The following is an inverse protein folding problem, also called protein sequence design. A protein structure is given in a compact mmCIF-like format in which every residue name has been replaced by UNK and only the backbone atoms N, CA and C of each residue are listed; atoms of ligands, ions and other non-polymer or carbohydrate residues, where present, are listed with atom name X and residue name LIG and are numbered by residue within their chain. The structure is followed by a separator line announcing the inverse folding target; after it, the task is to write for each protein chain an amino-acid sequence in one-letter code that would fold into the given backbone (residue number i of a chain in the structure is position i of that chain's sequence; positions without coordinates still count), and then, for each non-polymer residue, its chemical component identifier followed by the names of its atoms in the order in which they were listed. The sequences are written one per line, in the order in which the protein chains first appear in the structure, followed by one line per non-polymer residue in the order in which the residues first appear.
data_IF_188658615197
#
_entry.id   IF_188658615197
#
_cell.length_a   1.000
_cell.length_b   1.000
_cell.length_c   1.000
_cell.angle_alpha   90.00
_cell.angle_beta   90.00
_cell.angle_gamma   90.00
#
_symmetry.space_group_name_H-M   'P 1'
#
loop_
_entity.id
_entity.type
_entity.pdbx_description
1 polymer ?
#
# COMPACT_ATOMS: atom_id res chain seq x y z
N UNK A 1 63.67 -11.25 -6.50
CA UNK A 1 62.47 -11.51 -7.45
C UNK A 1 61.32 -10.76 -6.40
N UNK A 2 60.94 -9.24 -7.25
CA UNK A 2 59.10 -9.55 -6.75
C UNK A 2 58.26 -10.59 -6.89
N UNK A 3 57.65 -10.87 -5.71
CA UNK A 3 56.07 -11.20 -6.44
C UNK A 3 55.69 -10.87 -7.31
N UNK A 4 55.15 -12.11 -8.43
CA UNK A 4 54.67 -11.56 -9.77
C UNK A 4 53.26 -10.67 -9.26
N UNK A 5 52.05 -10.91 -8.18
CA UNK A 5 51.15 -9.75 -7.55
C UNK A 5 51.85 -8.51 -7.41
N UNK A 6 52.61 -7.66 -7.26
CA UNK A 6 52.91 -6.42 -6.97
C UNK A 6 53.50 -5.78 -8.60
N UNK A 7 53.78 -6.52 -9.23
CA UNK A 7 53.97 -5.71 -10.53
C UNK A 7 53.02 -5.97 -11.34
N UNK A 8 51.54 -6.78 -11.23
CA UNK A 8 50.51 -6.29 -11.90
C UNK A 8 49.73 -5.10 -11.17
N UNK A 9 49.90 -4.95 -9.79
CA UNK A 9 49.24 -3.80 -9.08
C UNK A 9 49.45 -2.13 -9.30
N UNK A 10 51.32 -3.31 -9.72
CA UNK A 10 52.03 -1.45 -10.03
C UNK A 10 51.70 -0.72 -11.30
N UNK A 11 51.68 -1.74 -12.41
CA UNK A 11 50.80 -1.53 -13.46
C UNK A 11 49.45 -0.98 -14.09
N UNK A 12 48.18 -1.17 -12.96
CA UNK A 12 47.29 -0.84 -12.74
C UNK A 12 47.19 0.75 -12.03
N UNK A 13 48.12 1.25 -11.31
CA UNK A 13 48.53 2.54 -10.86
C UNK A 13 48.70 3.38 -11.61
N UNK A 14 49.87 3.01 -12.32
CA UNK A 14 50.70 3.62 -13.69
C UNK A 14 50.92 2.72 -14.81
N UNK A 15 49.25 3.04 -15.66
CA UNK A 15 49.51 2.25 -16.89
C UNK A 15 50.51 2.56 -17.87
N UNK A 16 51.39 1.87 -18.17
CA UNK A 16 52.39 2.30 -19.03
C UNK A 16 52.34 1.63 -20.79
N UNK A 17 51.25 0.81 -20.47
CA UNK A 17 51.17 0.08 -21.90
C UNK A 17 49.68 0.59 -22.23
N UNK A 18 49.53 0.46 -23.66
CA UNK A 18 47.81 0.68 -24.03
C UNK A 18 46.74 0.24 -23.83
N UNK A 19 47.10 -1.28 -23.25
CA UNK A 19 45.74 -2.29 -23.16
C UNK A 19 45.57 -1.99 -21.45
N UNK A 20 47.15 -2.05 -20.75
CA UNK A 20 46.90 -1.30 -19.40
C UNK A 20 45.91 -0.32 -19.19
N UNK A 21 46.27 1.15 -19.84
CA UNK A 21 45.48 1.82 -19.86
C UNK A 21 43.94 1.66 -20.02
N UNK A 22 43.56 0.75 -20.84
CA UNK A 22 42.21 0.26 -21.36
C UNK A 22 41.77 -0.30 -20.93
N UNK A 23 42.06 -1.34 -19.74
CA UNK A 23 41.75 -1.79 -18.43
C UNK A 23 41.52 -1.35 -17.97
N UNK A 24 42.50 -0.18 -17.27
CA UNK A 24 41.55 1.19 -16.14
C UNK A 24 40.65 2.07 -16.55
N UNK A 25 40.46 2.14 -17.67
CA UNK A 25 39.18 2.90 -18.30
C UNK A 25 38.29 2.27 -17.95
N UNK A 26 38.12 1.13 -18.70
CA UNK A 26 36.89 -0.16 -18.50
C UNK A 26 36.75 -0.46 -17.14
N UNK A 27 37.41 -0.25 -16.58
CA UNK A 27 37.30 -0.89 -14.80
C UNK A 27 37.23 0.53 -14.07
N UNK A 28 37.27 1.99 -14.18
CA UNK A 28 36.98 3.54 -14.42
C UNK A 28 34.94 3.29 -14.64
N UNK A 29 35.24 3.35 -15.95
CA UNK A 29 33.98 3.49 -16.77
C UNK A 29 32.72 2.06 -15.83
N UNK A 30 33.46 1.33 -15.53
CA UNK A 30 32.33 0.08 -14.98
C UNK A 30 31.66 0.52 -13.53
N UNK A 31 32.85 1.04 -12.52
CA UNK A 31 32.71 1.41 -11.47
C UNK A 31 31.55 2.62 -11.64
N UNK A 32 32.12 3.82 -12.22
CA UNK A 32 31.37 4.92 -12.61
C UNK A 32 29.80 4.60 -12.88
N UNK A 33 29.03 3.39 -13.61
CA UNK A 33 28.15 3.37 -13.95
C UNK A 33 27.51 2.36 -12.55
N UNK A 34 28.31 1.56 -12.35
CA UNK A 34 27.68 1.35 -10.70
C UNK A 34 27.35 1.80 -10.24
N UNK A 35 27.84 2.83 -9.71
CA UNK A 35 28.03 4.19 -8.74
C UNK A 35 26.86 4.93 -9.27
N UNK A 36 26.64 5.40 -10.31
CA UNK A 36 25.52 6.08 -10.46
C UNK A 36 24.29 5.29 -10.93
N UNK A 37 24.32 4.16 -11.29
CA UNK A 37 22.78 3.45 -10.87
C UNK A 37 22.54 2.72 -9.58
N UNK A 38 23.13 2.37 -8.78
CA UNK A 38 22.97 2.73 -7.00
C UNK A 38 22.38 4.06 -6.80
N UNK A 39 23.02 5.21 -7.44
CA UNK A 39 22.64 6.69 -6.94
C UNK A 39 21.25 7.16 -7.74
N UNK A 40 21.16 6.67 -8.63
CA UNK A 40 19.79 6.74 -9.76
C UNK A 40 18.68 5.93 -8.65
N UNK A 41 18.75 4.41 -8.38
CA UNK A 41 17.72 3.46 -7.84
C UNK A 41 17.61 3.80 -6.51
N UNK A 42 18.43 4.42 -5.60
CA UNK A 42 18.50 5.10 -4.28
C UNK A 42 17.15 6.44 -4.36
N UNK A 43 17.33 7.07 -5.59
CA UNK A 43 16.73 8.40 -5.59
C UNK A 43 15.18 7.66 -6.02
N UNK A 44 15.00 6.69 -7.09
CA UNK A 44 14.08 6.28 -7.22
C UNK A 44 13.00 5.70 -5.88
N UNK A 45 13.83 4.64 -5.65
CA UNK A 45 13.30 3.96 -4.24
C UNK A 45 12.67 5.35 -2.95
N UNK A 46 13.67 6.61 -2.97
CA UNK A 46 13.33 7.34 -1.87
C UNK A 46 11.85 8.28 -2.27
N UNK A 47 11.99 8.56 -3.62
CA UNK A 47 10.64 9.24 -4.26
C UNK A 47 9.28 8.66 -3.69
N UNK A 48 9.90 6.83 -4.73
CA UNK A 48 8.68 5.82 -3.74
C UNK A 48 8.12 5.80 -2.63
N UNK A 49 9.53 5.72 -1.65
CA UNK A 49 9.10 5.84 0.05
C UNK A 49 8.46 6.76 0.44
N UNK A 50 8.52 7.99 -0.17
CA UNK A 50 8.07 9.42 0.47
C UNK A 50 7.50 10.12 -0.72
N UNK A 51 6.19 9.44 -0.82
CA UNK A 51 5.42 10.11 -2.21
C UNK A 51 5.37 11.83 -1.44
N UNK A 52 4.57 12.62 -2.53
CA UNK A 52 4.61 14.26 -2.25
C UNK A 52 3.22 14.22 -1.54
N UNK A 53 3.59 15.05 -0.68
CA UNK A 53 2.02 15.55 -0.14
C UNK A 53 1.21 16.79 -0.96
N UNK A 54 0.34 16.59 -1.36
CA UNK A 54 -0.83 17.42 -2.36
C UNK A 54 -2.26 17.49 -1.53
N UNK A 55 -2.73 17.00 -0.67
CA UNK A 55 -4.26 17.53 -0.36
C UNK A 55 -4.27 18.89 0.08
N UNK A 56 -5.30 19.30 -0.05
CA UNK A 56 -5.92 20.48 0.26
C UNK A 56 -6.40 20.49 1.50
N UNK A 57 -6.51 21.38 2.43
CA UNK A 57 -7.26 21.00 3.61
C UNK A 57 -8.78 21.47 3.46
N UNK A 58 -9.13 20.64 3.87
CA UNK A 58 -10.75 20.35 3.85
C UNK A 58 -11.82 21.13 4.83
N UNK A 59 -12.85 21.99 4.71
CA UNK A 59 -13.14 22.41 5.92
C UNK A 59 -14.70 21.37 6.43
N UNK A 60 -14.15 20.48 7.52
CA UNK A 60 -14.96 19.29 7.62
C UNK A 60 -16.37 19.79 8.16
N UNK A 61 -16.23 21.28 8.49
CA UNK A 61 -17.67 21.81 9.45
C UNK A 61 -18.83 21.83 8.62
N UNK A 62 -18.40 22.14 7.38
CA UNK A 62 -19.82 22.20 6.62
C UNK A 62 -19.67 21.33 5.93
N UNK A 63 -19.27 19.86 5.80
CA UNK A 63 -19.60 19.05 5.09
C UNK A 63 -20.43 18.07 5.72
N UNK A 64 -21.13 17.73 4.79
CA UNK A 64 -22.66 16.92 4.92
C UNK A 64 -21.76 15.38 5.31
N UNK A 65 -22.81 15.11 6.80
CA UNK A 65 -22.50 13.58 7.13
C UNK A 65 -22.12 13.75 8.56
N UNK A 66 -21.24 15.45 8.59
CA UNK A 66 -20.61 16.10 10.34
C UNK A 66 -19.76 14.85 10.75
N UNK A 67 -18.36 14.81 9.48
CA UNK A 67 -17.67 14.25 10.07
C UNK A 67 -16.62 14.41 11.43
N UNK A 68 -16.04 13.71 12.15
CA UNK A 68 -15.35 13.78 13.12
C UNK A 68 -13.92 13.69 13.01
N UNK A 69 -13.01 14.62 13.69
CA UNK A 69 -11.42 14.40 13.68
C UNK A 69 -11.16 13.40 14.71
N UNK A 70 -10.48 12.62 14.54
CA UNK A 70 -10.06 11.45 15.17
C UNK A 70 -8.49 11.10 15.16
N UNK A 71 -8.17 11.32 16.32
CA UNK A 71 -6.28 10.90 16.43
C UNK A 71 -5.97 9.74 16.45
N UNK A 72 -5.61 8.90 16.26
CA UNK A 72 -4.88 7.48 16.92
C UNK A 72 -2.92 7.36 16.80
N UNK A 73 -2.57 6.94 17.93
CA UNK A 73 -1.43 6.80 18.42
C UNK A 73 -0.61 5.27 17.94
N UNK A 74 0.17 5.45 17.25
CA UNK A 74 1.67 4.57 16.62
C UNK A 74 2.53 4.71 17.62
N UNK A 75 2.85 3.65 18.42
CA UNK A 75 3.70 3.11 19.40
C UNK A 75 5.40 3.81 19.22
N UNK A 76 4.94 4.20 17.77
CA UNK A 76 6.84 4.18 16.77
C UNK A 76 6.96 5.22 16.19
N UNK A 77 5.67 6.04 15.49
CA UNK A 77 5.64 6.61 14.63
C UNK A 77 4.65 8.32 14.77
N UNK A 78 4.55 8.38 16.15
CA UNK A 78 4.23 9.65 16.26
C UNK A 78 2.35 9.27 16.35
N UNK A 79 1.29 10.43 15.89
CA UNK A 79 0.12 10.15 15.84
C UNK A 79 -0.40 10.53 14.25
N UNK A 80 -1.15 9.84 13.93
CA UNK A 80 -2.29 9.85 12.90
C UNK A 80 -3.50 10.45 12.69
N UNK A 81 -3.83 11.40 12.31
CA UNK A 81 -5.08 11.92 11.85
C UNK A 81 -6.34 10.87 10.75
N UNK A 82 -7.37 10.87 11.54
CA UNK A 82 -8.37 10.42 10.16
C UNK A 82 -9.64 11.05 10.66
N UNK A 83 -10.80 10.84 9.47
CA UNK A 83 -12.21 11.12 9.79
C UNK A 83 -13.39 10.24 10.12
N UNK A 84 -13.95 10.45 11.13
CA UNK A 84 -15.18 9.37 11.65
C UNK A 84 -16.51 9.93 11.08
N UNK A 85 -17.11 9.33 10.38
CA UNK A 85 -18.49 9.78 9.77
C UNK A 85 -19.41 8.46 10.87
N UNK A 86 -19.79 8.93 11.92
CA UNK A 86 -21.09 8.50 12.51
C UNK A 86 -22.24 7.73 11.55
N UNK A 87 -22.15 6.85 12.08
CA UNK A 87 -23.86 6.45 11.17
C UNK A 87 -24.80 5.93 12.43
N UNK A 88 -25.56 4.36 12.26
CA UNK A 88 -26.38 3.87 13.37
C UNK A 88 -26.10 4.20 14.74
N UNK A 89 -25.95 4.07 15.83
CA UNK A 89 -25.48 3.82 17.12
C UNK A 89 -24.89 2.78 17.47
N UNK A 90 -24.05 2.04 17.71
CA UNK A 90 -23.66 0.97 17.35
C UNK A 90 -23.50 0.18 16.59
N UNK A 91 -24.00 0.59 14.98
CA UNK A 91 -23.83 0.16 13.80
C UNK A 91 -22.13 -0.45 13.65
N UNK A 92 -21.92 -1.56 13.22
CA UNK A 92 -20.36 -1.84 12.57
C UNK A 92 -19.67 -0.52 11.85
N UNK A 93 -18.14 -0.62 12.44
CA UNK A 93 -17.71 0.15 11.13
C UNK A 93 -16.92 -0.11 10.26
N UNK A 94 -16.95 1.05 8.95
CA UNK A 94 -16.11 0.45 8.00
C UNK A 94 -14.70 1.36 7.95
N UNK A 95 -13.72 1.20 7.87
CA UNK A 95 -12.48 1.51 7.08
C UNK A 95 -12.32 1.35 5.98
N UNK A 96 -12.26 2.74 6.06
CA UNK A 96 -11.61 3.35 4.10
C UNK A 96 -9.97 3.33 4.12
N UNK A 97 -9.30 2.91 3.42
CA UNK A 97 -7.94 2.25 3.41
C UNK A 97 -7.38 3.04 2.22
N UNK A 98 -6.77 4.23 2.10
CA UNK A 98 -6.79 4.43 0.53
C UNK A 98 -5.31 3.88 -0.34
N UNK A 99 -5.58 4.03 -1.33
CA UNK A 99 -4.04 3.55 -2.14
C UNK A 99 -2.75 4.28 -2.09
N UNK A 100 -1.84 3.24 -2.55
CA UNK A 100 -0.92 4.63 -2.92
C UNK A 100 -0.70 5.34 -3.56
N UNK A 101 -0.36 6.89 -3.09
CA UNK A 101 -0.41 8.12 -3.70
C UNK A 101 -2.24 8.35 -3.73
N UNK A 102 -2.87 8.19 -3.32
CA UNK A 102 -4.64 8.66 -2.77
C UNK A 102 -4.39 9.42 -1.81
N UNK A 103 -5.28 9.83 -1.71
CA UNK A 103 -5.77 10.77 -0.42
C UNK A 103 -7.30 10.40 0.20
N UNK A 104 -7.20 10.94 1.15
CA UNK A 104 -8.91 9.97 2.16
C UNK A 104 -9.71 10.92 1.68
N UNK A 105 -9.34 12.34 0.74
CA UNK A 105 -10.20 12.98 0.49
C UNK A 105 -11.01 12.54 -0.74
N UNK A 106 -10.55 11.99 -1.61
CA UNK A 106 -10.61 10.96 -2.82
C UNK A 106 -11.58 10.31 -2.18
N UNK A 107 -11.96 9.68 -1.53
CA UNK A 107 -12.82 8.22 -0.71
C UNK A 107 -13.90 9.38 -0.27
N UNK A 108 -14.29 10.67 0.05
CA UNK A 108 -15.06 11.23 0.69
C UNK A 108 -16.41 10.49 0.09
N UNK A 109 -17.02 10.26 -0.94
CA UNK A 109 -18.34 9.94 -1.68
C UNK A 109 -18.60 8.53 -1.15
N UNK A 110 -17.51 7.83 -1.32
CA UNK A 110 -17.61 6.34 -0.53
C UNK A 110 -18.54 6.38 0.55
N UNK A 111 -17.59 7.20 1.75
CA UNK A 111 -17.42 7.24 2.85
C UNK A 111 -19.19 7.70 3.09
N UNK A 112 -19.53 8.49 2.68
CA UNK A 112 -20.95 9.17 2.52
C UNK A 112 -22.06 7.92 1.96
N UNK A 113 -21.63 7.59 1.20
CA UNK A 113 -22.50 6.19 0.60
C UNK A 113 -22.42 5.53 1.44
N UNK A 114 -21.46 4.99 1.99
CA UNK A 114 -21.91 3.73 3.56
C UNK A 114 -22.20 4.18 4.90
N UNK A 115 -22.45 5.63 4.95
CA UNK A 115 -22.83 6.28 6.01
C UNK A 115 -24.39 6.23 6.07
N UNK A 116 -24.87 7.00 4.56
CA UNK A 116 -26.49 6.90 4.43
C UNK A 116 -27.05 5.71 4.38
N UNK A 117 -26.05 4.14 4.42
CA UNK A 117 -26.16 2.94 4.42
C UNK A 117 -26.29 2.69 6.32
N UNK A 118 -26.09 3.27 6.95
CA UNK A 118 -26.01 3.60 8.46
C UNK A 118 -24.88 3.03 9.31
N UNK A 119 -24.35 2.57 8.50
CA UNK A 119 -22.67 2.19 8.98
C UNK A 119 -21.80 3.32 9.38
N UNK A 120 -20.87 3.56 10.79
CA UNK A 120 -19.89 4.32 11.11
C UNK A 120 -18.86 3.94 9.93
N UNK A 121 -18.56 4.86 9.49
CA UNK A 121 -17.32 4.99 8.48
C UNK A 121 -16.23 5.64 9.27
N UNK A 122 -15.11 5.44 8.59
CA UNK A 122 -13.77 5.84 9.27
C UNK A 122 -12.74 5.94 8.15
N UNK A 123 -12.82 7.58 7.67
CA UNK A 123 -11.08 7.24 6.76
C UNK A 123 -9.95 7.62 7.30
N UNK A 124 -8.82 6.00 7.34
CA UNK A 124 -7.48 6.69 7.61
C UNK A 124 -6.96 7.29 6.63
N UNK A 125 -5.66 8.05 7.16
CA UNK A 125 -4.86 8.29 7.00
C UNK A 125 -3.29 7.59 6.81
N UNK A 126 -2.97 7.55 5.61
CA UNK A 126 -1.57 6.41 5.60
C UNK A 126 -0.56 7.45 5.41
N UNK A 127 0.72 7.31 6.29
CA UNK A 127 1.85 7.90 6.17
C UNK A 127 2.32 7.84 4.64
N UNK A 128 1.95 7.02 3.87
CA UNK A 128 2.62 6.99 2.16
C UNK A 128 1.08 7.78 1.25
N UNK A 129 0.09 8.17 2.36
CA UNK A 129 -1.13 8.96 1.50
C UNK A 129 -0.64 10.21 1.21
N UNK A 130 -1.46 11.17 0.03
CA UNK A 130 -1.04 12.60 -0.26
C UNK A 130 -1.03 13.29 0.81
N UNK A 131 -1.98 13.09 2.00
CA UNK A 131 -2.71 13.81 3.38
C UNK A 131 -1.86 13.61 4.13
N UNK A 132 -0.43 12.94 4.21
CA UNK A 132 0.47 12.65 5.56
C UNK A 132 1.45 13.51 5.04
N UNK A 133 2.33 13.92 6.27
CA UNK A 133 3.33 14.87 6.27
C UNK A 133 4.10 14.38 7.00
N UNK A 134 5.27 13.59 5.93
CA UNK A 134 6.40 13.80 6.45
C UNK A 134 7.47 12.06 6.86
N UNK A 135 6.68 11.14 6.97
CA UNK A 135 6.99 9.94 7.48
C UNK A 135 6.29 8.94 6.06
N UNK A 136 7.73 8.20 5.43
CA UNK A 136 7.42 7.60 4.55
C UNK A 136 6.76 6.16 5.03
N UNK A 137 6.36 5.26 2.95
CA UNK A 137 5.63 4.19 3.22
C UNK A 137 5.89 2.95 3.21
N UNK A 138 6.22 1.75 3.83
CA UNK A 138 6.70 0.68 3.69
C UNK A 138 6.09 -0.21 2.33
N UNK A 139 5.13 0.29 1.90
CA UNK A 139 4.27 -0.27 0.67
C UNK A 139 3.47 -1.15 1.41
N UNK A 140 2.43 -0.87 2.78
CA UNK A 140 1.75 -2.14 3.61
C UNK A 140 2.30 -2.28 5.03
N UNK A 141 3.63 -2.64 5.30
CA UNK A 141 3.85 -2.94 6.71
C UNK A 141 3.42 -2.17 7.75
N UNK A 142 3.82 -0.62 7.18
CA UNK A 142 3.59 0.57 8.57
C UNK A 142 2.21 0.45 8.25
N UNK A 143 1.62 0.42 7.43
CA UNK A 143 0.03 1.01 6.96
C UNK A 143 -1.15 -0.16 7.37
N UNK A 144 -0.24 -1.54 7.84
CA UNK A 144 -1.34 -2.65 8.66
C UNK A 144 -1.09 -2.25 10.50
N UNK A 145 0.01 -1.17 10.87
CA UNK A 145 0.04 -0.69 12.41
C UNK A 145 -0.79 0.67 12.06
N UNK A 146 -0.79 1.10 11.10
CA UNK A 146 -1.75 2.32 10.99
C UNK A 146 -3.17 2.26 11.58
N UNK A 147 -3.85 0.92 10.81
CA UNK A 147 -5.19 0.15 10.78
C UNK A 147 -5.37 -0.05 11.77
N UNK A 148 -4.27 -1.23 12.45
CA UNK A 148 -4.71 -1.32 13.69
C UNK A 148 -4.97 -0.72 14.60
N UNK A 149 -3.83 0.48 14.89
CA UNK A 149 -4.12 2.13 15.98
C UNK A 149 -5.48 2.52 15.37
N UNK A 150 -5.88 2.85 14.63
CA UNK A 150 -7.05 3.07 13.92
C UNK A 150 -8.13 2.44 14.44
N UNK A 151 -8.32 1.05 14.38
CA UNK A 151 -9.44 0.17 14.71
C UNK A 151 -9.13 0.18 16.55
N UNK A 152 -8.12 -0.08 17.27
CA UNK A 152 -8.44 0.28 18.14
C UNK A 152 -8.54 1.42 19.19
N UNK A 153 -8.36 2.79 18.63
CA UNK A 153 -8.82 4.14 19.14
C UNK A 153 -10.37 3.78 18.72
N UNK A 154 -11.09 3.00 17.69
CA UNK A 154 -12.20 3.28 17.37
C UNK A 154 -12.97 2.48 18.52
N UNK A 155 -12.76 1.36 18.82
CA UNK A 155 -13.03 0.37 19.97
C UNK A 155 -12.99 0.51 21.08
N UNK A 156 -12.83 1.58 21.34
CA UNK A 156 -13.12 2.67 22.79
C UNK A 156 -14.12 3.67 22.59
N UNK A 157 -14.91 3.83 21.47
CA UNK A 157 -15.84 4.67 21.37
C UNK A 157 -17.20 3.66 22.20
N UNK A 158 -18.01 4.75 22.78
CA UNK A 158 -19.51 3.94 23.31
C UNK A 158 -20.36 3.91 22.31
N UNK A 159 -20.21 4.47 21.18
CA UNK A 159 -21.87 4.91 19.39
C UNK A 159 -20.87 3.81 18.77
N UNK A 160 -19.66 3.13 18.65
CA UNK A 160 -19.05 1.99 17.80
C UNK A 160 -19.48 0.48 18.21
N UNK A 161 -19.69 -0.41 17.54
CA UNK A 161 -19.80 -1.82 17.96
C UNK A 161 -18.22 -2.52 17.93
N UNK A 162 -17.66 -2.56 18.77
CA UNK A 162 -16.15 -2.48 19.48
C UNK A 162 -15.84 -3.51 18.93
N UNK A 163 -16.97 -4.98 18.24
CA UNK A 163 -16.16 -6.43 17.74
C UNK A 163 -16.76 -6.53 16.37
N UNK A 164 -17.27 -5.78 15.84
CA UNK A 164 -17.66 -5.54 14.23
C UNK A 164 -16.92 -4.44 13.44
N UNK A 165 -15.65 -5.12 12.91
CA UNK A 165 -15.23 -3.74 11.84
C UNK A 165 -15.45 -4.46 10.31
N UNK A 166 -15.34 -3.73 9.51
CA UNK A 166 -14.51 -4.14 8.11
C UNK A 166 -13.78 -3.00 7.56
N UNK A 167 -13.92 -3.94 6.37
CA UNK A 167 -12.24 -3.61 5.39
C UNK A 167 -12.45 -3.08 4.64
N UNK A 168 -12.45 -1.66 3.42
CA UNK A 168 -11.80 -2.11 2.51
C UNK A 168 -10.96 -1.27 1.79
N UNK A 169 -10.30 -1.16 0.56
CA UNK A 169 -8.56 -0.66 0.49
C UNK A 169 -8.78 -0.63 -1.28
N UNK A 170 -8.02 0.05 -1.57
CA UNK A 170 -7.47 -0.31 -2.87
C UNK A 170 -5.50 -0.28 -2.69
N UNK A 171 -5.01 -1.08 -3.98
CA UNK A 171 -3.90 -1.67 -3.47
C UNK A 171 -2.88 -1.30 -2.15
N UNK A 172 -2.04 -0.52 -1.79
CA UNK A 172 -1.78 -0.56 -0.30
C UNK A 172 -2.59 -0.35 0.11
N UNK A 173 -3.66 -0.08 0.67
CA UNK A 173 -4.48 0.01 1.34
C UNK A 173 -5.79 -1.61 1.68
N UNK A 174 -5.27 -2.10 0.53
CA UNK A 174 -6.08 -3.81 0.16
C UNK A 174 -4.93 -4.24 1.00
N UNK A 175 -3.65 -4.53 0.74
CA UNK A 175 -2.94 -5.67 1.38
C UNK A 175 -2.79 -5.07 2.73
N UNK A 176 -2.58 -4.13 3.16
CA UNK A 176 -2.82 -3.45 4.82
C UNK A 176 -3.95 -4.40 5.78
N UNK A 177 -5.18 -3.91 4.21
CA UNK A 177 -6.63 -4.71 5.23
C UNK A 177 -6.38 -6.06 4.87
N UNK A 178 -6.28 -6.39 4.08
CA UNK A 178 -5.71 -8.25 4.09
C UNK A 178 -5.10 -8.57 5.59
N UNK A 179 -3.69 -7.98 5.59
CA UNK A 179 -2.96 -8.38 6.60
C UNK A 179 -3.68 -8.14 7.54
N UNK A 180 -4.31 -7.31 8.10
CA UNK A 180 -4.80 -6.75 9.59
C UNK A 180 -5.71 -7.92 9.82
N UNK A 181 -6.79 -7.90 9.00
CA UNK A 181 -8.06 -9.16 8.90
C UNK A 181 -7.58 -10.11 9.09
N UNK A 182 -6.17 -11.45 9.04
CA UNK A 182 -6.02 -12.46 9.28
C UNK A 182 -5.42 -12.70 10.64
N UNK A 183 -4.93 -11.26 11.75
CA UNK A 183 -4.79 -11.26 12.68
C UNK A 183 -5.80 -10.47 14.09
N UNK A 184 -6.41 -9.94 12.98
CA UNK A 184 -7.64 -9.08 14.10
C UNK A 184 -8.85 -9.95 13.87
N UNK A 185 -9.28 -10.81 15.20
CA UNK A 185 -11.06 -11.43 15.03
C UNK A 185 -11.76 -9.93 14.66
N UNK A 186 -11.71 -8.98 15.08
CA UNK A 186 -12.78 -8.01 15.40
C UNK A 186 -13.25 -7.46 13.61
N UNK A 187 -12.03 -8.15 12.78
CA UNK A 187 -12.08 -7.93 11.30
C UNK A 187 -13.46 -8.73 10.94
N UNK A 188 -14.95 -8.37 10.53
CA UNK A 188 -15.55 -9.36 9.87
C UNK A 188 -16.18 -9.57 8.56
N UNK A 189 -14.99 -8.45 7.49
CA UNK A 189 -15.73 -8.43 6.40
C UNK A 189 -14.61 -7.68 5.54
N UNK A 190 -13.88 -8.17 4.22
CA UNK A 190 -13.30 -7.37 3.84
C UNK A 190 -13.46 -6.91 2.33
N UNK A 191 -13.40 -5.88 1.57
CA UNK A 191 -13.30 -5.63 0.53
C UNK A 191 -11.99 -5.09 -0.26
N UNK A 192 -11.26 -5.58 -1.16
CA UNK A 192 -10.07 -5.29 -1.65
C UNK A 192 -9.91 -5.00 -2.97
N UNK A 193 -9.58 -4.35 -3.69
CA UNK A 193 -9.05 -3.85 -5.03
C UNK A 193 -7.81 -3.93 -4.97
N UNK A 194 -7.13 -4.03 -6.29
CA UNK A 194 -5.99 -4.68 -6.92
C UNK A 194 -5.01 -4.79 -5.84
N UNK A 195 -5.23 -5.50 -5.22
CA UNK A 195 -4.32 -6.43 -3.90
C UNK A 195 -3.02 -7.14 -4.48
N UNK A 196 -1.77 -6.64 -4.24
CA UNK A 196 -0.59 -7.71 -4.22
C UNK A 196 0.06 -8.31 -3.31
N UNK A 197 0.91 -9.14 -3.49
CA UNK A 197 1.28 -10.65 -2.69
C UNK A 197 2.19 -10.29 -1.54
N UNK A 198 3.08 -8.99 -1.93
CA UNK A 198 4.41 -8.53 -1.42
C UNK A 198 4.88 -7.52 -1.26
N UNK A 199 4.79 -5.88 -0.25
CA UNK A 199 5.71 -4.86 -0.60
C UNK A 199 6.92 -5.07 -1.73
N UNK A 200 7.56 -5.40 -2.25
CA UNK A 200 8.26 -6.18 -3.19
C UNK A 200 7.97 -5.87 -4.26
N UNK A 201 6.67 -6.87 -4.69
CA UNK A 201 6.11 -6.76 -5.94
C UNK A 201 5.29 -5.26 -5.99
N UNK A 202 4.83 -4.87 -5.03
CA UNK A 202 4.45 -3.90 -5.44
C UNK A 202 5.51 -2.70 -5.94
N UNK A 203 6.65 -2.66 -5.01
CA UNK A 203 7.96 -2.15 -5.99
C UNK A 203 8.05 -1.94 -7.02
N UNK A 204 8.58 -3.49 -7.99
CA UNK A 204 8.79 -3.75 -8.43
C UNK A 204 7.46 -3.26 -9.66
N UNK A 205 5.78 -3.10 -9.74
CA UNK A 205 4.92 -2.98 -10.49
C UNK A 205 5.37 -0.92 -10.24
N UNK A 206 5.76 -0.35 -9.45
CA UNK A 206 6.38 0.93 -9.36
C UNK A 206 7.22 1.21 -10.52
N UNK A 207 8.53 0.60 -10.32
CA UNK A 207 9.49 0.53 -11.02
C UNK A 207 9.64 0.54 -12.29
N UNK A 208 8.36 -0.19 -12.94
CA UNK A 208 8.16 -0.22 -13.94
C UNK A 208 7.31 0.69 -14.91
N UNK A 209 6.61 1.28 -13.85
CA UNK A 209 5.58 2.47 -14.16
C UNK A 209 6.59 3.69 -14.05
N UNK A 210 7.92 3.70 -13.57
CA UNK A 210 8.40 4.74 -13.85
C UNK A 210 9.78 4.44 -14.85
N UNK A 211 9.06 3.41 -15.64
CA UNK A 211 10.23 2.95 -16.68
C UNK A 211 11.71 2.68 -16.85
N UNK A 212 11.92 2.32 -15.47
CA UNK A 212 13.51 1.50 -15.45
C UNK A 212 13.40 0.10 -14.80
N UNK A 213 12.17 -0.68 -14.57
CA UNK A 213 12.38 -2.25 -14.34
C UNK A 213 12.75 -2.87 -15.67
N UNK A 214 12.79 -2.47 -16.39
CA UNK A 214 13.57 -3.66 -17.75
C UNK A 214 15.34 -2.83 -17.79
N UNK A 215 15.76 -1.89 -16.82
CA UNK A 215 16.73 -1.51 -17.31
C UNK A 215 17.73 -2.49 -16.25
N UNK A 216 19.19 -2.39 -17.03
CA UNK A 216 19.83 -3.41 -16.22
C UNK A 216 20.32 -2.82 -14.91
N UNK A 217 20.75 -3.55 -13.87
CA UNK A 217 21.27 -2.99 -12.56
C UNK A 217 20.19 -2.55 -11.70
N UNK A 218 19.76 -1.34 -12.22
CA UNK A 218 18.93 -0.38 -11.66
C UNK A 218 17.68 -0.83 -10.29
N UNK A 219 17.05 -2.09 -11.11
CA UNK A 219 16.04 -2.66 -10.25
C UNK A 219 16.53 -3.38 -8.96
N UNK A 220 17.58 -4.15 -9.51
CA UNK A 220 18.57 -4.92 -8.50
C UNK A 220 19.05 -4.15 -7.36
N UNK A 221 19.06 -2.62 -7.33
CA UNK A 221 19.44 -1.89 -6.82
C UNK A 221 18.62 -1.45 -6.08
N UNK A 222 17.43 -1.13 -6.57
CA UNK A 222 16.20 -0.28 -5.89
C UNK A 222 15.69 -1.47 -4.68
N UNK A 223 15.68 -3.15 -5.60
CA UNK A 223 14.98 -3.76 -4.38
C UNK A 223 15.97 -3.77 -3.36
N UNK A 224 17.24 -3.93 -3.44
CA UNK A 224 17.99 -4.19 -2.64
C UNK A 224 18.21 -3.24 -1.28
N UNK A 225 17.93 -1.83 -1.91
CA UNK A 225 17.73 -0.44 -0.88
C UNK A 225 16.67 -0.78 -0.30
N UNK A 226 15.23 -1.26 -1.05
CA UNK A 226 14.21 -1.24 -0.22
C UNK A 226 14.19 -2.27 0.80
N UNK A 227 14.80 -3.57 0.44
CA UNK A 227 14.85 -4.48 1.43
C UNK A 227 15.87 -4.29 2.87
N UNK A 228 16.58 -3.37 2.71
CA UNK A 228 16.97 -2.95 3.79
C UNK A 228 16.77 -2.06 4.59
N UNK A 229 15.79 -0.96 3.35
CA UNK A 229 14.79 -0.04 4.36
C UNK A 229 13.33 -1.16 4.93
N UNK A 230 13.62 -2.06 4.67
CA UNK A 230 12.27 -2.94 5.16
C UNK A 230 12.53 -4.30 6.34
N UNK A 231 14.13 -4.35 6.06
CA UNK A 231 14.61 -5.56 7.04
C UNK A 231 13.99 -5.95 8.17
N UNK A 232 13.38 -4.97 8.89
CA UNK A 232 12.86 -5.16 10.34
C UNK A 232 11.09 -6.28 9.56
N UNK A 233 10.95 -6.04 8.60
CA UNK A 233 9.33 -6.66 8.20
C UNK A 233 9.89 -8.03 7.13
N UNK A 234 11.44 -8.07 7.09
CA UNK A 234 11.65 -9.37 5.86
C UNK A 234 11.15 -10.41 6.03
N UNK A 235 10.45 -10.98 7.29
CA UNK A 235 10.05 -12.06 8.01
C UNK A 235 8.63 -12.45 7.63
N UNK A 236 8.16 -11.17 7.64
CA UNK A 236 6.21 -11.66 6.86
C UNK A 236 6.52 -12.57 5.92
N UNK A 237 5.28 -13.70 5.72
CA UNK A 237 5.62 -14.21 4.42
C UNK A 237 4.34 -13.09 3.80
N UNK A 238 4.25 -14.02 1.98
CA UNK A 238 3.35 -13.15 1.86
C UNK A 238 2.66 -13.48 1.72
N UNK A 239 0.79 -12.74 1.26
CA UNK A 239 -0.01 -13.14 1.54
C UNK A 239 -0.86 -13.99 1.28
N UNK A 240 -0.57 -14.48 -0.05
CA UNK A 240 -0.61 -15.88 -0.53
C UNK A 240 -0.58 -17.43 0.59
N UNK A 241 0.87 -16.98 1.32
CA UNK A 241 0.98 -17.95 2.50
C UNK A 241 0.01 -17.53 3.60
N UNK A 242 -0.66 -16.50 3.67
CA UNK A 242 -1.03 -16.45 5.18
C UNK A 242 -3.25 -16.73 4.11
N UNK A 243 -3.08 -16.17 3.64
CA UNK A 243 -4.84 -16.31 3.33
C UNK A 243 -5.89 -17.52 3.95
N UNK A 244 -5.20 -18.58 4.66
CA UNK A 244 -6.08 -19.52 5.48
C UNK A 244 -6.16 -18.92 6.55
N UNK A 245 -6.12 -18.01 6.85
CA UNK A 245 -5.95 -17.48 8.30
C UNK A 245 -7.67 -16.69 7.77
N UNK A 246 -7.65 -16.27 7.05
CA UNK A 246 -9.26 -15.91 6.91
C UNK A 246 -10.27 -16.54 6.75
N UNK A 247 -10.11 -18.01 6.63
CA UNK A 247 -11.37 -18.58 7.11
C UNK A 247 -12.82 -18.23 7.96
N UNK A 248 -13.84 -18.19 6.93
CA UNK A 248 -14.88 -17.92 7.34
C UNK A 248 -14.86 -16.38 7.09
N UNK A 249 -14.46 -15.42 7.43
CA UNK A 249 -14.23 -14.42 6.89
C UNK A 249 -14.85 -14.03 5.57
N UNK A 250 -15.76 -13.01 5.50
CA UNK A 250 -15.85 -12.64 3.66
C UNK A 250 -15.12 -11.50 3.65
N UNK A 251 -15.12 -12.24 2.02
CA UNK A 251 -13.84 -11.45 0.96
C UNK A 251 -14.52 -10.90 -0.08
N UNK A 252 -14.36 -9.30 -0.68
CA UNK A 252 -14.71 -9.21 -2.18
C UNK A 252 -13.59 -8.59 -3.03
N UNK A 253 -13.02 -9.63 -3.54
CA UNK A 253 -11.99 -9.08 -4.52
C UNK A 253 -12.18 -7.96 -5.57
N UNK A 254 -11.61 -7.80 -6.13
CA UNK A 254 -12.28 -6.28 -7.39
C UNK A 254 -11.12 -6.28 -7.58
N UNK A 255 -10.88 -6.91 -9.21
CA UNK A 255 -9.96 -7.03 -10.23
C UNK A 255 -9.79 -5.49 -11.39
N UNK A 256 -9.27 -4.52 -11.55
CA UNK A 256 -9.53 -3.57 -12.27
C UNK A 256 -8.47 -3.78 -14.26
N UNK A 257 -8.78 -3.77 -15.12
CA UNK A 257 -8.76 -4.59 -16.24
C UNK A 257 -7.70 -3.35 -16.69
N UNK A 258 -7.97 -2.31 -15.89
CA UNK A 258 -6.21 -0.77 -16.36
C UNK A 258 -5.31 -1.20 -15.84
N UNK A 259 -5.43 -1.87 -14.46
CA UNK A 259 -4.02 -2.49 -13.98
C UNK A 259 -3.55 -3.59 -14.67
N UNK A 260 -3.52 -4.63 -15.35
CA UNK A 260 -3.47 -5.97 -15.50
C UNK A 260 -2.48 -6.72 -14.60
N UNK A 261 -1.43 -5.91 -14.12
CA UNK A 261 -0.35 -6.47 -13.43
C UNK A 261 -1.37 -7.12 -12.27
N UNK A 262 -1.66 -6.17 -11.67
CA UNK A 262 -2.39 -5.88 -10.23
C UNK A 262 -3.51 -7.00 -10.52
N UNK A 263 -3.91 -7.04 -11.19
CA UNK A 263 -5.53 -7.91 -11.60
C UNK A 263 -4.91 -9.49 -11.73
N UNK A 264 -4.10 -10.18 -12.59
CA UNK A 264 -3.41 -10.91 -12.54
C UNK A 264 -3.15 -11.76 -11.12
N UNK A 265 -2.18 -10.78 -9.72
CA UNK A 265 -2.22 -11.16 -8.65
C UNK A 265 -3.36 -11.53 -8.35
N UNK A 266 -4.28 -10.21 -8.16
CA UNK A 266 -5.75 -10.27 -7.07
C UNK A 266 -6.57 -11.37 -7.94
N UNK A 267 -6.82 -11.73 -8.79
CA UNK A 267 -7.18 -12.97 -9.41
C UNK A 267 -6.42 -14.53 -8.80
N UNK A 268 -5.09 -14.32 -8.46
CA UNK A 268 -4.51 -15.28 -8.22
C UNK A 268 -4.13 -15.52 -6.31
N UNK A 269 -4.77 -14.42 -5.74
CA UNK A 269 -5.19 -14.30 -4.42
C UNK A 269 -6.51 -14.79 -3.95
N UNK A 270 -7.38 -14.43 -4.98
CA UNK A 270 -8.35 -14.79 -4.95
C UNK A 270 -8.56 -16.22 -4.74
N UNK A 271 -8.06 -16.93 -5.90
CA UNK A 271 -8.51 -18.53 -6.09
C UNK A 271 -7.56 -19.11 -5.21
N UNK A 272 -6.65 -18.41 -4.34
CA UNK A 272 -6.20 -19.36 -2.93
C UNK A 272 -6.88 -19.19 -2.27
N UNK A 273 -7.78 -17.89 -1.81
CA UNK A 273 -8.32 -17.30 -0.57
C UNK A 273 -9.67 -18.29 -0.23
N UNK A 274 -9.67 -18.72 0.71
CA UNK A 274 -10.56 -19.78 1.64
C UNK A 274 -11.93 -18.77 1.49
N UNK A 275 -13.32 -19.43 1.74
CA UNK A 275 -14.70 -18.98 1.42
C UNK A 275 -14.71 -18.72 2.81
N UNK A 276 -15.60 -17.78 2.99
CA UNK A 276 -16.50 -17.03 1.87
C UNK A 276 -15.79 -15.71 0.96
N UNK A 277 -15.77 -16.24 -0.41
CA UNK A 277 -15.27 -14.85 -1.02
C UNK A 277 -16.05 -14.49 -2.33
N UNK A 278 -15.88 -13.24 -2.90
CA UNK A 278 -16.77 -13.22 -4.45
C UNK A 278 -15.42 -12.47 -4.96
N UNK A 279 -15.78 -12.08 -6.44
CA UNK A 279 -14.79 -11.88 -7.18
C UNK A 279 -15.60 -10.59 -7.86
N UNK A 280 -15.33 -9.26 -8.47
CA UNK A 280 -15.25 -8.72 -9.53
C UNK A 280 -14.28 -8.22 -10.39
N UNK A 281 -14.92 -8.05 -11.61
CA UNK A 281 -13.77 -7.55 -12.73
C UNK A 281 -14.36 -6.20 -12.68
N UNK A 282 -14.18 -4.83 -12.83
CA UNK A 282 -14.39 -3.75 -13.33
C UNK A 282 -13.21 -3.35 -14.35
N UNK A 283 -13.86 -2.32 -15.30
CA UNK A 283 -13.12 -1.59 -16.49
C UNK A 283 -11.94 -0.63 -16.26
N UNK A 284 -12.54 0.10 -15.12
CA UNK A 284 -11.10 0.86 -14.36
C UNK A 284 -11.18 0.68 -13.16
N UNK A 285 -10.12 0.86 -12.74
CA UNK A 285 -9.52 0.85 -10.84
C UNK A 285 -9.05 2.51 -10.61
N UNK A 286 -8.99 2.00 -8.85
CA UNK A 286 -8.94 3.37 -8.24
C UNK A 286 -10.02 4.19 -8.38
N UNK A 287 -11.21 3.89 -7.58
CA UNK A 287 -12.47 5.08 -6.91
C UNK A 287 -12.02 6.49 -7.42
N UNK A 288 -11.21 6.99 -7.11
CA UNK A 288 -10.92 8.48 -7.60
C UNK A 288 -11.07 8.89 -9.04
N UNK A 289 -10.48 7.96 -9.89
CA UNK A 289 -10.40 8.21 -11.43
C UNK A 289 -11.79 7.93 -11.95
N UNK A 290 -12.53 7.30 -11.20
CA UNK A 290 -14.29 6.53 -12.46
C UNK A 290 -14.88 8.04 -12.32
N UNK A 291 -16.07 7.79 -13.56
CA UNK A 291 -16.73 8.83 -13.65
C UNK A 291 -17.94 8.44 -12.78
N UNK A 292 -18.82 9.19 -12.43
CA UNK A 292 -19.83 9.55 -12.05
C UNK A 292 -20.97 8.27 -11.96
N UNK A 293 -21.06 7.96 -13.21
CA UNK A 293 -22.17 6.38 -12.87
C UNK A 293 -21.37 5.10 -12.35
N UNK A 294 -19.92 5.35 -13.02
CA UNK A 294 -18.84 4.48 -12.62
C UNK A 294 -18.68 4.34 -11.10
N UNK A 295 -18.75 5.25 -10.53
CA UNK A 295 -18.37 5.82 -9.01
C UNK A 295 -19.56 5.14 -8.21
N UNK A 296 -20.79 5.29 -8.61
CA UNK A 296 -22.41 4.73 -7.96
C UNK A 296 -22.69 3.35 -8.14
N UNK A 297 -21.85 2.72 -9.40
CA UNK A 297 -21.98 1.33 -9.56
C UNK A 297 -21.39 0.51 -8.29
N UNK A 298 -20.04 1.38 -8.36
CA UNK A 298 -18.98 1.10 -7.79
C UNK A 298 -19.61 1.06 -6.37
N UNK A 299 -20.01 2.59 -5.18
CA UNK A 299 -20.46 2.30 -4.52
C UNK A 299 -21.67 1.31 -3.92
N UNK A 300 -22.73 1.13 -4.99
CA UNK A 300 -23.69 0.52 -4.78
C UNK A 300 -23.07 -1.18 -3.96
N UNK A 301 -22.14 -1.66 -5.32
CA UNK A 301 -21.19 -2.67 -5.08
C UNK A 301 -20.87 -2.75 -3.69
N UNK A 302 -19.77 -2.28 -3.27
CA UNK A 302 -19.20 -2.20 -2.46
C UNK A 302 -20.33 -2.07 -0.49
N UNK A 303 -21.15 -0.82 -0.76
CA UNK A 303 -22.22 -0.85 0.26
C UNK A 303 -23.24 -2.84 0.29
N UNK A 304 -23.40 -3.39 -1.10
CA UNK A 304 -24.20 -4.47 -0.78
C UNK A 304 -23.44 -5.35 -0.58
N UNK A 305 -22.21 -5.49 -0.25
CA UNK A 305 -21.41 -6.90 0.04
C UNK A 305 -21.29 -6.48 1.14
N UNK A 306 -20.88 -5.27 1.78
CA UNK A 306 -21.25 -5.12 3.41
C UNK A 306 -22.49 -5.18 4.30
N UNK A 307 -23.45 -5.04 3.69
CA UNK A 307 -25.02 -4.66 3.64
C UNK A 307 -25.09 -6.64 4.22
N UNK A 308 -24.69 -7.36 2.74
CA UNK A 308 -24.66 -8.79 3.15
C UNK A 308 -23.64 -9.96 3.92
N UNK A 309 -22.59 -9.06 4.40
CA UNK A 309 -21.63 -9.70 5.06
C UNK A 309 -21.08 -9.14 6.36
N UNK A 310 -21.33 -8.32 6.54
CA UNK A 310 -21.38 -7.22 7.80
C UNK A 310 -22.73 -6.86 8.07
N UNK A 311 -24.02 -7.34 8.73
CA UNK A 311 -25.17 -6.83 8.82
C UNK A 311 -25.33 -5.94 10.39
N UNK A 312 -25.69 -4.57 10.57
CA UNK A 312 -26.16 -3.81 11.30
C UNK A 312 -26.65 -4.11 12.52
#
# INVERSE_FOLDING_TARGET
MRPPNMAFLSELRYPTRWYSKLIVALVAISFFTFVAAAIISGFVVYNIVTPRSGSQPIDLANFPGHPEEISYSLQASGTRDGWFFPGLKSAPTILLCPGYEEGREELLPLATALQEQGYNVTLVDFSGSKSSTGIGTDLGYREVQEIRAALSTLAQRTDVDQGRFGLWGTDLGSYAALSLAESDPRVRAVAVESVYDTPQQMLRILLNGYGIGSLPLLPSFAERGFDWLTYQDAAIPPLSQRLPRLAGVPKLFIEAADAPDLAKITARLFFQSPEPKQEEMLARGKYAGMLDDEKRSYENRIASFFLSSLPK
#
